data_IF_341784782623
#
_entry.id   IF_341784782623
#
_cell.length_a   1.000
_cell.length_b   1.000
_cell.length_c   1.000
_cell.angle_alpha   90.00
_cell.angle_beta   90.00
_cell.angle_gamma   90.00
#
_symmetry.space_group_name_H-M   'P 1'
#
loop_
_entity.id
_entity.type
_entity.pdbx_description
1 polymer ?
#
# COMPACT_ATOMS: atom_id res chain seq x y z
N UNK A 1 20.83 5.06 31.91
CA UNK A 1 20.97 3.78 31.36
C UNK A 1 21.21 3.94 29.45
N UNK A 2 22.25 3.49 29.61
CA UNK A 2 22.87 4.17 27.55
C UNK A 2 21.69 2.33 27.38
N UNK A 3 20.85 2.67 26.53
CA UNK A 3 20.60 1.79 25.65
C UNK A 3 21.14 1.52 24.89
N UNK A 4 22.26 0.58 24.39
CA UNK A 4 22.42 0.13 23.27
C UNK A 4 22.11 -0.02 22.26
N UNK A 5 22.07 0.30 21.08
CA UNK A 5 21.59 0.26 20.05
C UNK A 5 21.74 -0.84 19.04
N UNK A 6 20.96 -1.97 19.69
CA UNK A 6 21.99 -3.29 18.87
C UNK A 6 21.66 -2.54 16.89
N UNK A 7 22.82 -2.91 16.64
CA UNK A 7 22.74 -2.22 15.17
C UNK A 7 23.17 -4.15 14.46
N UNK A 8 21.58 -4.79 14.64
CA UNK A 8 21.47 -5.76 13.92
C UNK A 8 21.18 -5.19 12.35
N UNK A 9 22.23 -5.98 11.87
CA UNK A 9 22.92 -6.07 10.16
C UNK A 9 21.53 -6.88 9.72
N UNK A 10 20.74 -6.80 8.89
CA UNK A 10 19.35 -7.27 8.81
C UNK A 10 20.25 -7.96 7.64
N UNK A 11 19.63 -9.40 7.31
CA UNK A 11 19.39 -9.96 6.09
C UNK A 11 19.39 -9.25 5.07
N UNK A 12 20.29 -9.54 3.86
CA UNK A 12 19.68 -8.88 2.71
C UNK A 12 18.08 -8.88 2.30
N UNK A 13 17.50 -10.19 2.44
CA UNK A 13 16.35 -10.22 1.82
C UNK A 13 15.12 -9.62 2.84
N UNK A 14 15.34 -9.79 4.18
CA UNK A 14 14.68 -9.07 4.91
C UNK A 14 15.11 -6.78 4.77
N UNK A 15 16.08 -6.61 4.46
CA UNK A 15 16.34 -5.04 4.41
C UNK A 15 15.10 -4.90 2.71
N UNK A 16 15.40 -5.64 1.60
CA UNK A 16 14.78 -5.55 0.61
C UNK A 16 12.84 -5.34 0.59
N UNK A 17 12.20 -6.52 1.76
CA UNK A 17 10.90 -6.27 1.83
C UNK A 17 10.80 -5.17 2.69
N UNK A 18 11.55 -4.77 3.46
CA UNK A 18 11.50 -3.56 4.40
C UNK A 18 11.66 -2.14 3.35
N UNK A 19 11.60 -1.71 2.25
CA UNK A 19 11.96 -0.77 1.29
C UNK A 19 10.63 -1.06 0.06
N UNK A 20 10.15 -2.62 0.13
CA UNK A 20 9.26 -2.82 -0.84
C UNK A 20 10.28 -3.27 -1.89
N UNK A 21 9.13 -4.33 -2.22
CA UNK A 21 9.69 -5.36 -3.57
C UNK A 21 9.75 -4.23 -4.63
N UNK A 22 10.65 -4.74 -5.64
CA UNK A 22 11.00 -4.06 -6.65
C UNK A 22 9.89 -4.37 -8.24
N UNK A 23 9.34 -3.66 -8.89
CA UNK A 23 9.01 -3.73 -9.99
C UNK A 23 7.33 -4.35 -10.21
N UNK A 24 7.16 -3.38 -9.00
CA UNK A 24 5.53 -3.42 -8.29
C UNK A 24 4.35 -1.86 -8.45
N UNK A 25 3.22 -2.26 -8.70
CA UNK A 25 3.05 -0.50 -7.86
C UNK A 25 2.17 -0.86 -6.32
N UNK A 26 2.62 0.37 -5.90
CA UNK A 26 1.82 0.40 -4.17
C UNK A 26 1.18 1.80 -4.87
N UNK A 27 0.42 2.26 -3.40
CA UNK A 27 -0.48 2.93 -3.64
C UNK A 27 0.33 3.82 -2.18
N UNK A 28 0.58 5.27 -2.77
CA UNK A 28 1.56 6.35 -1.66
C UNK A 28 0.61 7.03 -1.04
N UNK A 29 -0.44 7.37 -1.48
CA UNK A 29 -1.07 8.62 -0.78
C UNK A 29 -2.38 8.63 -1.09
N UNK A 30 -3.70 8.61 -0.57
CA UNK A 30 -5.29 9.53 -1.47
C UNK A 30 -4.46 10.54 -2.47
N UNK A 31 -5.38 10.72 -3.41
CA UNK A 31 -5.60 11.14 -4.45
C UNK A 31 -5.50 12.77 -3.87
N UNK A 32 -6.07 13.18 -2.94
CA UNK A 32 -6.75 14.38 -2.67
C UNK A 32 -5.50 15.17 -1.58
N UNK A 33 -3.83 14.25 -1.39
CA UNK A 33 -3.37 14.72 -0.84
C UNK A 33 -2.41 15.83 -2.08
N UNK A 34 -2.42 15.87 -2.84
CA UNK A 34 -1.85 16.26 -4.11
C UNK A 34 -2.81 17.08 -4.83
N UNK A 35 -2.35 18.41 -4.51
CA UNK A 35 -3.21 19.62 -4.69
C UNK A 35 -2.59 20.01 -5.84
N UNK A 36 -2.53 21.82 -5.28
CA UNK A 36 -2.27 23.12 -6.10
C UNK A 36 -0.72 22.69 -5.84
N UNK A 37 0.16 22.71 -5.00
CA UNK A 37 1.65 22.52 -4.13
C UNK A 37 1.93 21.14 -4.63
N UNK A 38 3.55 21.17 -4.36
CA UNK A 38 3.88 19.84 -4.65
C UNK A 38 3.98 19.29 -3.18
N UNK A 39 4.11 18.31 -2.94
CA UNK A 39 4.01 17.32 -1.63
C UNK A 39 5.07 16.46 -1.24
N UNK A 40 5.95 16.47 -0.23
CA UNK A 40 7.17 15.61 0.13
C UNK A 40 6.29 14.73 0.89
N UNK A 41 6.89 12.96 0.34
CA UNK A 41 6.00 11.73 0.85
C UNK A 41 7.69 10.75 1.00
N UNK A 42 7.47 10.01 2.43
CA UNK A 42 8.87 9.02 2.21
C UNK A 42 7.66 7.93 2.13
N UNK A 43 7.89 7.22 1.23
CA UNK A 43 7.73 6.01 0.79
C UNK A 43 8.69 4.86 0.14
N UNK A 44 8.59 3.72 0.38
CA UNK A 44 9.23 2.69 -0.50
C UNK A 44 10.92 2.84 -0.62
N UNK A 45 11.75 3.53 0.95
CA UNK A 45 12.52 3.96 0.70
C UNK A 45 13.44 4.69 0.28
N UNK A 46 12.29 6.04 -0.31
CA UNK A 46 12.53 7.43 -0.79
C UNK A 46 11.91 8.27 -0.50
N UNK A 47 12.97 9.54 -0.72
CA UNK A 47 11.73 11.04 -0.23
C UNK A 47 11.92 11.14 -1.86
N UNK A 48 10.22 11.76 -1.92
CA UNK A 48 9.30 11.92 -3.21
C UNK A 48 8.78 13.19 -3.04
N UNK A 49 8.90 14.02 -4.20
CA UNK A 49 7.75 15.21 -5.01
C UNK A 49 7.21 14.51 -5.26
N UNK A 50 5.55 14.69 -5.11
CA UNK A 50 4.70 14.77 -5.74
C UNK A 50 4.06 15.78 -6.56
N UNK A 51 3.29 15.74 -7.75
CA UNK A 51 3.08 17.23 -7.44
C UNK A 51 1.89 16.91 -8.83
N UNK A 52 0.79 18.08 -9.29
CA UNK A 52 -0.01 17.84 -10.40
C UNK A 52 0.17 18.94 -11.69
N UNK A 53 0.23 18.77 -12.46
CA UNK A 53 0.07 19.53 -14.03
C UNK A 53 -1.28 20.38 -14.14
N UNK A 54 -1.16 21.10 -14.98
CA UNK A 54 -2.43 21.91 -15.40
C UNK A 54 -3.43 20.95 -16.08
N UNK A 55 -2.83 19.94 -16.57
CA UNK A 55 -3.97 18.47 -16.72
C UNK A 55 -4.70 17.74 -15.69
N UNK A 56 -4.30 18.07 -14.67
CA UNK A 56 -4.20 17.16 -13.68
C UNK A 56 -3.85 16.01 -13.82
N UNK A 57 -2.93 16.26 -14.19
CA UNK A 57 -2.23 14.47 -14.21
C UNK A 57 -0.87 14.65 -13.38
N UNK A 58 -0.92 13.56 -12.16
CA UNK A 58 0.17 13.38 -11.53
C UNK A 58 1.77 13.31 -12.18
N UNK A 59 2.54 13.59 -11.40
CA UNK A 59 4.12 13.28 -11.83
C UNK A 59 4.95 13.10 -10.20
N UNK A 60 5.34 12.57 -10.16
CA UNK A 60 6.54 12.06 -9.34
C UNK A 60 7.67 11.75 -9.39
N UNK A 61 9.23 12.52 -8.59
CA UNK A 61 10.52 12.63 -9.09
C UNK A 61 10.75 12.38 -7.47
N UNK A 62 12.06 11.52 -7.11
CA UNK A 62 13.20 11.58 -5.92
C UNK A 62 13.37 13.22 -5.56
N UNK A 63 12.66 13.55 -4.34
CA UNK A 63 12.89 14.77 -4.18
C UNK A 63 13.93 15.58 -3.61
N UNK A 64 15.00 15.89 -4.48
CA UNK A 64 16.05 15.48 -4.56
C UNK A 64 16.41 16.91 -5.73
N UNK A 65 17.32 17.97 -5.44
CA UNK A 65 17.61 18.37 -6.43
C UNK A 65 18.81 18.33 -7.01
N UNK A 66 19.32 18.29 -8.66
CA UNK A 66 20.43 17.59 -9.01
C UNK A 66 21.86 18.31 -8.80
N UNK A 67 21.45 19.64 -8.04
CA UNK A 67 22.46 21.15 -8.17
C UNK A 67 23.13 20.16 -7.13
N UNK A 68 22.64 20.63 -5.66
CA UNK A 68 23.00 20.17 -4.18
C UNK A 68 21.95 19.87 -3.21
N UNK A 69 21.10 18.90 -3.72
CA UNK A 69 19.79 18.18 -3.13
C UNK A 69 19.27 19.03 -1.81
N UNK A 70 18.67 19.92 -2.15
CA UNK A 70 17.97 20.66 -1.67
C UNK A 70 16.08 20.29 -2.36
N UNK A 71 15.40 19.73 -1.56
CA UNK A 71 14.04 19.48 -1.84
C UNK A 71 13.14 19.85 -2.97
N UNK A 72 13.01 19.48 -3.97
CA UNK A 72 11.92 19.95 -4.85
C UNK A 72 10.91 20.26 -4.45
N UNK A 73 10.33 19.36 -3.96
CA UNK A 73 8.81 19.79 -3.18
C UNK A 73 8.80 21.10 -2.48
N UNK A 74 9.59 21.25 -1.91
CA UNK A 74 9.76 23.26 -1.71
C UNK A 74 9.56 23.92 -2.79
N UNK A 75 9.63 23.53 -3.83
CA UNK A 75 9.52 24.29 -5.53
C UNK A 75 8.06 24.83 -5.80
N UNK A 76 8.86 25.18 -7.33
CA UNK A 76 7.02 25.78 -7.85
C UNK A 76 7.08 24.96 -9.09
N UNK A 77 5.65 24.66 -9.23
CA UNK A 77 5.00 23.93 -10.32
C UNK A 77 5.25 24.48 -11.49
N UNK A 78 5.83 24.51 -12.46
CA UNK A 78 6.09 25.30 -13.81
C UNK A 78 5.28 23.88 -15.18
N UNK A 79 4.07 23.71 -14.68
CA UNK A 79 3.20 22.68 -15.69
C UNK A 79 3.80 21.30 -15.64
N UNK A 80 4.64 20.69 -16.44
CA UNK A 80 4.74 19.53 -16.58
C UNK A 80 6.50 19.41 -16.05
N UNK A 81 7.00 20.43 -15.37
CA UNK A 81 8.09 20.37 -14.53
C UNK A 81 7.90 21.18 -12.94
N UNK A 82 9.07 21.20 -12.11
CA UNK A 82 9.17 21.42 -11.19
C UNK A 82 10.63 22.80 -10.98
N UNK A 83 10.60 23.60 -10.32
CA UNK A 83 11.61 24.55 -10.28
C UNK A 83 12.14 24.51 -8.91
N UNK A 84 13.52 24.18 -8.66
CA UNK A 84 14.20 24.48 -7.38
C UNK A 84 14.12 25.51 -6.88
N UNK A 85 13.66 25.44 -5.36
CA UNK A 85 13.54 26.74 -4.38
C UNK A 85 15.02 27.78 -4.65
N UNK A 86 15.94 26.57 -4.57
CA UNK A 86 17.16 27.33 -4.01
C UNK A 86 18.07 28.14 -4.95
N UNK A 87 18.39 27.59 -6.31
CA UNK A 87 18.43 27.88 -7.30
C UNK A 87 18.04 28.16 -8.70
N UNK A 88 16.79 28.09 -8.84
CA UNK A 88 15.44 27.48 -9.57
C UNK A 88 15.57 27.09 -10.81
N UNK A 89 16.68 25.58 -10.37
CA UNK A 89 16.84 24.72 -11.36
C UNK A 89 15.83 23.93 -11.92
N UNK A 90 15.27 24.21 -13.13
CA UNK A 90 13.69 23.53 -13.47
C UNK A 90 14.14 21.95 -14.21
N UNK A 91 13.38 21.15 -13.32
CA UNK A 91 13.43 19.44 -13.48
C UNK A 91 12.01 18.83 -14.06
N UNK A 92 11.99 18.36 -15.03
CA UNK A 92 10.74 18.04 -15.93
C UNK A 92 10.72 16.73 -15.78
N UNK A 93 9.01 15.81 -14.88
CA UNK A 93 8.90 14.60 -14.76
C UNK A 93 8.90 13.72 -15.14
N UNK A 94 10.03 13.55 -16.17
CA UNK A 94 10.41 12.52 -16.38
C UNK A 94 11.97 12.22 -15.76
N UNK A 95 12.73 12.97 -14.88
CA UNK A 95 13.92 13.37 -14.34
C UNK A 95 15.03 14.69 -14.89
N UNK A 96 14.73 15.06 -16.50
CA UNK A 96 15.51 15.69 -17.13
C UNK A 96 15.54 17.27 -16.74
N UNK A 97 17.05 17.69 -16.32
CA UNK A 97 17.16 18.98 -16.57
C UNK A 97 16.68 20.27 -17.47
N UNK A 98 15.91 20.98 -17.26
CA UNK A 98 15.45 21.50 -18.60
C UNK A 98 16.04 22.93 -18.33
N UNK A 99 16.86 23.76 -17.45
CA UNK A 99 17.17 24.84 -17.33
C UNK A 99 17.75 24.75 -15.78
N UNK A 100 18.94 25.89 -16.01
CA UNK A 100 19.91 25.87 -15.09
C UNK A 100 20.63 27.32 -14.99
N UNK A 101 19.35 28.27 -14.31
CA UNK A 101 19.11 29.96 -14.47
C UNK A 101 20.88 30.48 -14.50
N UNK A 102 21.17 30.05 -13.00
CA UNK A 102 22.54 30.52 -13.22
C UNK A 102 24.01 30.51 -13.69
N UNK A 103 23.39 29.27 -14.88
CA UNK A 103 24.65 29.06 -15.60
C UNK A 103 24.00 28.20 -17.03
N UNK A 104 23.26 28.82 -17.79
CA UNK A 104 22.72 28.08 -18.96
C UNK A 104 23.65 27.86 -20.08
N UNK A 105 23.54 26.65 -20.60
CA UNK A 105 24.07 25.89 -21.35
C UNK A 105 25.41 24.57 -20.62
N UNK A 106 25.32 24.93 -19.14
CA UNK A 106 25.88 23.68 -18.36
C UNK A 106 25.76 22.12 -18.75
N UNK A 107 26.47 21.36 -18.55
CA UNK A 107 26.57 20.01 -18.82
C UNK A 107 25.39 19.24 -18.04
N UNK A 108 24.90 20.38 -17.27
CA UNK A 108 23.34 19.53 -16.16
C UNK A 108 22.37 19.81 -17.25
N UNK A 109 22.13 20.69 -18.07
CA UNK A 109 21.18 20.91 -18.92
C UNK A 109 21.09 19.93 -19.63
N UNK A 110 19.74 19.27 -20.58
CA UNK A 110 19.33 17.96 -20.96
C UNK A 110 19.79 16.84 -20.57
N UNK A 111 21.03 16.85 -18.90
CA UNK A 111 20.99 15.54 -18.45
C UNK A 111 19.66 14.91 -17.38
N UNK A 112 19.57 13.71 -16.82
CA UNK A 112 18.86 13.23 -16.81
C UNK A 112 19.02 12.96 -15.07
N UNK A 113 19.67 13.36 -14.10
CA UNK A 113 20.12 12.60 -12.81
C UNK A 113 19.18 12.67 -11.67
N UNK A 114 18.03 13.33 -12.00
CA UNK A 114 17.17 12.56 -10.80
C UNK A 114 16.15 11.21 -11.18
N UNK A 115 15.84 10.63 -10.54
CA UNK A 115 14.95 9.26 -10.59
C UNK A 115 13.63 10.06 -10.75
N UNK A 116 12.58 9.44 -11.74
CA UNK A 116 12.04 9.70 -12.10
C UNK A 116 10.65 8.05 -11.42
N UNK A 117 9.38 8.37 -10.68
CA UNK A 117 8.63 7.52 -10.77
C UNK A 117 7.43 7.60 -11.67
N UNK A 118 7.19 6.44 -11.82
CA UNK A 118 6.04 6.55 -12.91
C UNK A 118 4.28 6.74 -11.99
N UNK A 119 3.72 7.02 -12.64
CA UNK A 119 2.06 7.39 -11.65
C UNK A 119 1.04 6.62 -12.33
N UNK A 120 0.40 6.11 -11.64
CA UNK A 120 -0.94 5.63 -12.07
C UNK A 120 -2.13 6.83 -10.91
N UNK A 121 -3.31 7.01 -11.25
CA UNK A 121 -4.40 7.00 -10.04
C UNK A 121 -5.59 6.47 -10.65
N UNK A 122 -6.11 5.71 -9.44
CA UNK A 122 -7.25 5.00 -9.51
C UNK A 122 -7.77 4.86 -7.91
N UNK A 123 -9.45 5.23 -7.86
CA UNK A 123 -10.36 4.97 -6.75
C UNK A 123 -9.91 5.57 -5.44
N UNK A 124 -9.21 6.96 -5.80
CA UNK A 124 -8.81 7.81 -4.71
C UNK A 124 -7.88 7.64 -4.19
N UNK A 125 -6.97 6.65 -4.89
CA UNK A 125 -5.38 6.85 -4.48
C UNK A 125 -4.30 7.16 -5.76
N UNK A 126 -3.23 7.92 -5.18
CA UNK A 126 -1.68 7.74 -6.36
C UNK A 126 -1.07 6.46 -6.30
N UNK A 127 -0.68 6.08 -7.43
CA UNK A 127 0.37 4.54 -6.74
C UNK A 127 1.44 4.87 -7.87
N UNK A 128 2.60 4.28 -7.70
CA UNK A 128 3.77 4.48 -7.73
C UNK A 128 4.26 3.13 -8.56
N UNK A 129 5.13 3.02 -9.75
CA UNK A 129 5.57 1.72 -9.73
C UNK A 129 6.88 1.67 -9.40
N UNK A 130 7.60 1.08 -8.09
CA UNK A 130 8.73 0.84 -7.61
C UNK A 130 9.65 0.23 -8.96
N UNK A 131 10.15 0.37 -9.94
CA UNK A 131 11.08 0.23 -10.57
C UNK A 131 12.42 -0.13 -10.20
N UNK A 132 12.93 -1.57 -10.43
CA UNK A 132 14.20 -2.06 -10.44
C UNK A 132 15.11 -1.05 -11.62
N UNK A 133 14.95 -1.06 -12.62
CA UNK A 133 15.64 -0.16 -13.74
C UNK A 133 14.87 1.35 -13.33
N UNK A 134 15.82 2.38 -13.04
CA UNK A 134 15.22 3.64 -12.97
C UNK A 134 15.60 4.57 -14.19
N UNK A 135 15.74 4.18 -15.32
CA UNK A 135 15.71 4.21 -16.43
C UNK A 135 14.53 3.36 -17.25
N UNK A 136 13.37 3.26 -16.90
CA UNK A 136 12.53 2.77 -17.29
C UNK A 136 11.11 3.76 -18.09
N UNK A 137 11.36 3.21 -19.44
CA UNK A 137 10.62 4.18 -20.07
C UNK A 137 9.10 4.28 -19.92
N UNK A 138 8.78 3.10 -19.31
CA UNK A 138 7.14 3.24 -19.37
C UNK A 138 7.10 1.54 -18.36
N UNK A 139 6.22 1.86 -17.67
CA UNK A 139 5.90 1.13 -16.56
C UNK A 139 4.73 -0.19 -16.88
N UNK A 140 4.73 -1.06 -16.74
CA UNK A 140 3.15 -1.91 -16.89
C UNK A 140 2.40 -1.26 -16.33
N UNK A 141 0.85 -1.67 -17.02
CA UNK A 141 -0.02 -1.22 -17.15
C UNK A 141 -0.51 -1.54 -15.39
N UNK A 142 -1.36 -0.52 -15.12
CA UNK A 142 -1.83 -0.78 -13.30
C UNK A 142 -3.04 -2.06 -13.50
N UNK A 143 -3.01 -2.79 -12.61
CA UNK A 143 -4.16 -4.17 -12.94
C UNK A 143 -4.63 -4.18 -11.41
N UNK A 144 -6.15 -3.91 -11.34
CA UNK A 144 -6.54 -3.62 -10.39
C UNK A 144 -7.66 -4.57 -10.60
N UNK A 145 -8.19 -5.38 -9.29
CA UNK A 145 -9.47 -6.53 -9.48
C UNK A 145 -10.67 -5.95 -9.71
N UNK A 146 -11.65 -6.36 -10.01
CA UNK A 146 -12.81 -5.88 -10.63
C UNK A 146 -13.88 -5.09 -9.85
N UNK A 147 -13.71 -5.30 -8.55
CA UNK A 147 -14.28 -4.57 -7.43
C UNK A 147 -13.88 -3.51 -7.01
N UNK A 148 -12.60 -2.93 -7.55
CA UNK A 148 -12.14 -1.63 -7.87
C UNK A 148 -11.90 -0.88 -9.24
N UNK A 149 -12.38 -1.83 -10.64
CA UNK A 149 -12.77 -1.11 -12.24
C UNK A 149 -14.34 -1.29 -12.39
N UNK A 150 -14.81 -2.34 -12.29
CA UNK A 150 -16.09 -2.33 -12.49
C UNK A 150 -17.19 -1.72 -12.09
N UNK A 151 -18.09 -0.90 -12.59
CA UNK A 151 -18.98 0.20 -12.71
C UNK A 151 -20.56 -0.59 -11.50
N UNK A 152 -20.29 -1.63 -11.19
CA UNK A 152 -21.49 -2.49 -10.56
C UNK A 152 -20.96 -2.47 -9.10
N UNK A 153 -19.69 -1.96 -8.85
CA UNK A 153 -19.02 -1.75 -7.18
C UNK A 153 -18.85 -0.49 -7.00
N UNK A 154 -19.05 0.17 -5.90
CA UNK A 154 -18.48 1.41 -5.19
C UNK A 154 -18.04 0.98 -4.04
N UNK A 155 -16.86 2.07 -3.88
CA UNK A 155 -15.56 1.75 -3.46
C UNK A 155 -15.46 3.05 -1.87
N UNK A 156 -14.69 2.72 -1.19
CA UNK A 156 -14.26 4.05 -0.46
C UNK A 156 -13.05 3.72 0.24
N UNK A 157 -12.15 4.60 -0.05
CA UNK A 157 -11.06 4.58 0.45
C UNK A 157 -10.74 5.04 1.80
N UNK A 158 -10.26 4.09 2.18
CA UNK A 158 -9.83 4.17 4.21
C UNK A 158 -7.86 4.24 4.19
N UNK A 159 -7.69 5.25 4.50
CA UNK A 159 -6.18 5.17 4.31
C UNK A 159 -5.65 5.76 5.66
N UNK A 160 -4.73 5.24 6.52
CA UNK A 160 -3.68 5.36 7.41
C UNK A 160 -2.48 5.07 7.56
N UNK A 161 -1.67 5.67 8.35
CA UNK A 161 -0.59 5.08 8.58
C UNK A 161 -0.07 4.43 9.95
N UNK A 162 0.21 2.99 10.16
CA UNK A 162 0.17 2.51 11.23
C UNK A 162 1.71 2.44 11.63
N UNK A 163 2.30 2.49 12.67
CA UNK A 163 3.60 2.25 13.56
C UNK A 163 3.60 0.87 13.54
N UNK A 164 5.22 0.25 12.59
CA UNK A 164 5.15 -0.57 12.97
C UNK A 164 6.03 -1.65 11.68
N UNK A 165 6.58 -2.86 12.04
CA UNK A 165 7.25 -3.09 10.18
C UNK A 165 5.88 -3.60 9.93
N UNK A 166 5.51 -2.91 7.88
CA UNK A 166 4.81 -3.37 7.29
C UNK A 166 4.44 -5.14 6.98
N UNK A 167 5.47 -5.58 7.73
CA UNK A 167 5.24 -7.69 7.59
C UNK A 167 3.84 -7.71 8.32
N UNK A 168 4.07 -7.27 9.72
CA UNK A 168 3.39 -7.09 10.47
C UNK A 168 1.85 -6.69 10.50
N UNK A 169 1.93 -5.85 9.64
CA UNK A 169 0.70 -5.38 9.03
C UNK A 169 -0.07 -6.30 8.23
N UNK A 170 0.70 -6.71 7.35
CA UNK A 170 0.39 -7.69 6.28
C UNK A 170 -0.04 -9.21 7.14
N UNK A 171 0.98 -9.46 7.95
CA UNK A 171 0.34 -10.88 8.96
C UNK A 171 -0.97 -10.57 9.24
N UNK A 172 -1.13 -9.07 10.19
CA UNK A 172 -2.26 -9.30 10.64
C UNK A 172 -3.95 -9.54 9.86
N UNK A 173 -3.68 -8.70 8.71
CA UNK A 173 -4.97 -8.97 7.34
C UNK A 173 -4.75 -10.81 6.96
N UNK A 174 -3.78 -11.48 7.02
CA UNK A 174 -3.53 -12.58 6.25
C UNK A 174 -4.21 -13.82 7.33
N UNK A 175 -4.64 -13.06 8.85
CA UNK A 175 -5.21 -14.07 10.06
C UNK A 175 -6.00 -13.94 10.07
N UNK A 176 -7.16 -14.38 9.75
CA UNK A 176 -8.76 -14.52 9.71
C UNK A 176 -9.55 -15.13 11.25
N UNK A 177 -8.30 -15.73 12.12
CA UNK A 177 -8.58 -16.42 13.43
C UNK A 177 -9.24 -15.00 14.29
N UNK A 178 -8.02 -13.71 14.32
CA UNK A 178 -7.82 -12.59 15.24
C UNK A 178 -9.49 -11.74 15.07
N UNK A 179 -9.95 -12.27 14.33
CA UNK A 179 -11.45 -11.68 14.19
C UNK A 179 -12.27 -11.58 15.12
N UNK A 180 -11.60 -12.84 15.55
CA UNK A 180 -13.11 -13.49 16.67
C UNK A 180 -12.58 -12.94 17.92
N UNK A 181 -11.12 -12.95 17.75
CA UNK A 181 -11.08 -12.07 19.68
C UNK A 181 -10.45 -10.23 19.76
N UNK A 182 -10.18 -10.04 18.76
CA UNK A 182 -9.91 -8.37 18.92
C UNK A 182 -11.05 -8.27 18.74
N UNK A 183 -11.96 -7.99 17.67
CA UNK A 183 -12.94 -7.69 16.99
C UNK A 183 -14.54 -8.39 17.40
N UNK A 184 -14.53 -8.92 18.80
CA UNK A 184 -15.75 -9.32 19.39
C UNK A 184 -16.82 -8.14 19.28
N UNK A 185 -16.63 -6.69 19.47
CA UNK A 185 -17.95 -5.76 19.49
C UNK A 185 -18.23 -5.35 18.40
N UNK A 186 -17.84 -6.42 16.88
CA UNK A 186 -18.51 -6.13 15.96
C UNK A 186 -19.07 -7.78 15.59
N UNK A 187 -20.48 -7.16 15.40
CA UNK A 187 -21.39 -8.56 14.86
C UNK A 187 -21.14 -9.41 14.29
N UNK A 188 -20.48 -9.07 13.06
CA UNK A 188 -20.07 -10.15 11.91
C UNK A 188 -18.43 -10.80 12.20
N UNK A 189 -17.82 -10.31 12.94
CA UNK A 189 -16.37 -10.72 13.17
C UNK A 189 -16.20 -11.59 14.69
N UNK A 190 -17.10 -11.79 15.43
CA UNK A 190 -16.98 -12.22 16.70
C UNK A 190 -17.80 -13.70 16.40
N UNK A 191 -18.78 -14.12 15.23
CA UNK A 191 -19.05 -15.82 15.35
C UNK A 191 -18.00 -16.42 14.41
N UNK A 192 -18.69 -17.66 14.42
CA UNK A 192 -17.55 -18.52 13.88
C UNK A 192 -17.05 -19.40 14.84
N UNK A 193 -16.35 -20.28 14.42
CA UNK A 193 -15.65 -21.61 14.80
C UNK A 193 -14.38 -21.32 15.23
N UNK A 194 -13.81 -21.07 16.92
CA UNK A 194 -12.61 -20.52 17.07
C UNK A 194 -11.68 -21.86 16.78
N UNK A 195 -12.00 -23.22 16.97
CA UNK A 195 -11.46 -24.70 16.31
C UNK A 195 -11.27 -24.89 15.22
N UNK A 196 -11.68 -23.86 14.53
CA UNK A 196 -11.74 -24.48 12.89
C UNK A 196 -10.42 -24.64 12.29
N UNK A 197 -10.42 -26.16 11.72
CA UNK A 197 -9.29 -26.19 10.63
C UNK A 197 -9.16 -25.44 9.59
N UNK A 198 -8.40 -25.27 9.16
CA UNK A 198 -7.90 -24.36 7.84
C UNK A 198 -6.80 -24.99 6.99
N UNK A 199 -6.91 -24.45 5.54
CA UNK A 199 -6.43 -24.83 4.65
C UNK A 199 -6.07 -23.54 3.56
N UNK A 200 -5.23 -24.00 2.77
CA UNK A 200 -4.21 -22.88 1.97
C UNK A 200 -4.67 -23.68 0.41
N UNK A 201 -5.62 -22.85 -0.87
CA UNK A 201 -6.03 -22.81 -1.67
C UNK A 201 -4.60 -22.32 -2.45
N UNK A 202 -4.06 -22.80 -3.30
CA UNK A 202 -3.47 -21.99 -4.41
C UNK A 202 -4.26 -21.48 -5.95
N UNK A 203 -3.25 -20.34 -6.03
CA UNK A 203 -4.04 -19.74 -7.21
C UNK A 203 -2.98 -19.44 -8.33
N UNK A 204 -3.32 -19.01 -9.92
CA UNK A 204 -2.48 -18.93 -10.44
C UNK A 204 -1.81 -17.69 -10.58
N UNK A 205 -2.13 -16.86 -9.40
CA UNK A 205 -1.85 -15.47 -9.11
C UNK A 205 -1.07 -15.11 -8.05
N UNK A 206 -1.27 -16.12 -6.69
CA UNK A 206 -1.54 -16.48 -5.16
C UNK A 206 -1.91 -17.07 -4.56
N UNK A 207 -2.82 -17.05 -3.64
CA UNK A 207 -3.25 -17.84 -2.71
C UNK A 207 -4.51 -17.58 -1.92
N UNK A 208 -5.72 -18.40 -1.53
CA UNK A 208 -6.27 -18.01 -0.64
C UNK A 208 -6.23 -19.18 0.80
N UNK A 209 -6.15 -18.30 1.94
CA UNK A 209 -5.89 -18.95 3.24
C UNK A 209 -7.70 -18.93 3.67
N UNK A 210 -8.36 -20.60 4.19
CA UNK A 210 -9.88 -20.14 4.81
C UNK A 210 -9.62 -20.90 5.68
N UNK A 211 -10.85 -20.97 6.30
CA UNK A 211 -11.53 -22.15 7.06
C UNK A 211 -12.37 -23.14 6.33
N UNK A 212 -11.37 -24.49 6.88
CA UNK A 212 -12.30 -25.57 6.49
C UNK A 212 -14.01 -25.72 6.56
N UNK A 213 -14.79 -26.15 5.89
CA UNK A 213 -16.24 -25.92 5.92
C UNK A 213 -16.90 -24.81 6.41
N UNK A 214 -16.35 -23.72 6.82
CA UNK A 214 -16.76 -22.52 7.24
C UNK A 214 -17.05 -21.59 6.25
N UNK A 215 -18.15 -20.86 5.57
CA UNK A 215 -17.95 -19.91 4.63
C UNK A 215 -19.22 -18.52 4.92
N UNK A 216 -19.14 -17.67 4.66
CA UNK A 216 -20.06 -16.08 4.76
C UNK A 216 -20.61 -16.52 6.38
N UNK A 217 -19.96 -16.68 7.30
CA UNK A 217 -20.43 -16.88 8.62
C UNK A 217 -19.87 -15.21 9.46
N UNK A 218 -18.26 -15.27 9.07
CA UNK A 218 -17.44 -14.25 9.27
C UNK A 218 -16.18 -13.89 8.72
N UNK A 219 -14.99 -13.23 8.75
CA UNK A 219 -13.70 -13.32 8.01
C UNK A 219 -13.73 -14.72 8.16
N UNK A 220 -13.92 -15.25 7.76
CA UNK A 220 -13.41 -16.85 7.15
C UNK A 220 -12.50 -17.13 6.64
N UNK A 221 -11.82 -16.13 5.37
CA UNK A 221 -11.28 -16.55 4.20
C UNK A 221 -9.90 -15.43 4.13
N UNK A 222 -8.90 -15.23 3.87
CA UNK A 222 -7.99 -13.88 3.22
C UNK A 222 -7.75 -14.57 1.73
N UNK A 223 -7.33 -13.59 0.79
CA UNK A 223 -6.51 -13.88 -0.44
C UNK A 223 -5.52 -12.83 -0.57
N UNK A 224 -4.58 -14.00 -1.25
CA UNK A 224 -3.35 -12.86 -1.17
C UNK A 224 -3.29 -12.97 -2.96
N UNK A 225 -2.92 -11.53 -3.70
CA UNK A 225 -3.04 -11.83 -4.97
C UNK A 225 -1.92 -10.91 -5.27
N UNK A 226 -1.27 -11.33 -6.49
CA UNK A 226 0.14 -10.49 -7.01
C UNK A 226 -0.45 -10.41 -8.92
N UNK A 227 -1.33 -9.12 -9.04
CA UNK A 227 -1.50 -8.80 -10.40
C UNK A 227 -0.27 -7.40 -10.94
N UNK A 228 0.76 -7.76 -10.24
CA UNK A 228 2.26 -6.24 -10.41
C UNK A 228 1.54 -5.33 -9.63
N UNK A 229 0.43 -5.64 -8.61
CA UNK A 229 0.60 -5.21 -6.98
C UNK A 229 0.02 -6.09 -6.26
N UNK A 230 0.82 -6.19 -5.26
CA UNK A 230 0.57 -6.98 -3.86
C UNK A 230 -0.51 -6.65 -3.08
N UNK A 231 -1.86 -7.30 -3.44
CA UNK A 231 -3.06 -7.00 -2.94
C UNK A 231 -3.63 -8.16 -2.08
N UNK A 232 -4.40 -7.74 -1.07
CA UNK A 232 -4.93 -8.95 0.00
C UNK A 232 -6.76 -8.46 -0.21
N UNK A 233 -7.59 -9.56 -0.69
CA UNK A 233 -8.87 -9.94 -0.39
C UNK A 233 -9.39 -10.09 0.82
N UNK A 234 -10.89 -10.04 1.43
CA UNK A 234 -11.44 -10.17 2.15
C UNK A 234 -12.84 -10.07 2.04
N UNK A 235 -13.96 -11.09 2.35
CA UNK A 235 -15.30 -10.87 2.71
C UNK A 235 -15.79 -10.79 4.38
N UNK A 236 -16.43 -9.57 4.78
CA UNK A 236 -17.54 -9.60 5.77
C UNK A 236 -18.76 -9.78 5.22
N UNK A 237 -19.30 -10.90 5.72
CA UNK A 237 -20.86 -11.34 5.40
C UNK A 237 -21.95 -10.22 6.02
N UNK A 238 -22.48 -9.62 5.42
CA UNK A 238 -23.74 -8.86 5.98
C UNK A 238 -24.96 -9.67 5.81
N UNK A 239 -26.01 -9.41 6.78
CA UNK A 239 -27.23 -9.86 6.37
C UNK A 239 -27.73 -9.27 5.51
N UNK A 240 -28.99 -9.68 4.50
CA UNK A 240 -30.05 -8.91 3.61
C UNK A 240 -30.20 -7.71 4.23
N UNK A 241 -30.81 -7.99 5.98
CA UNK A 241 -31.40 -6.97 6.85
C UNK A 241 -29.85 -5.55 7.21
N UNK A 242 -29.16 -5.95 6.81
CA UNK A 242 -27.48 -4.96 6.49
C UNK A 242 -27.75 -3.71 6.07
N UNK A 243 -28.89 -3.68 5.07
CA UNK A 243 -28.96 -3.08 3.70
C UNK A 243 -28.52 -3.37 2.27
N UNK A 244 -28.50 -2.76 1.32
CA UNK A 244 -28.67 -3.54 -0.10
C UNK A 244 -26.95 -3.80 -0.29
N UNK A 245 -26.76 -5.05 -0.98
CA UNK A 245 -26.24 -5.42 -2.19
C UNK A 245 -24.86 -6.22 -1.62
N UNK A 246 -25.23 -7.05 -0.17
CA UNK A 246 -25.02 -8.52 0.33
C UNK A 246 -23.50 -8.45 1.14
N UNK A 247 -22.78 -8.92 0.61
CA UNK A 247 -21.53 -8.99 1.33
C UNK A 247 -20.49 -7.78 1.00
N UNK A 248 -19.72 -7.67 1.69
CA UNK A 248 -18.97 -6.56 2.05
C UNK A 248 -17.64 -6.87 1.97
N UNK A 249 -16.88 -6.17 0.68
CA UNK A 249 -15.20 -6.87 0.34
C UNK A 249 -14.63 -5.51 0.66
N UNK A 250 -12.98 -6.47 1.16
CA UNK A 250 -12.21 -5.55 1.66
C UNK A 250 -10.98 -5.94 0.57
N UNK A 251 -10.08 -4.76 -0.12
CA UNK A 251 -9.31 -4.96 -0.79
C UNK A 251 -8.10 -3.83 -0.53
N UNK A 252 -7.06 -4.72 0.37
CA UNK A 252 -5.91 -4.07 1.55
C UNK A 252 -5.07 -4.06 0.28
N UNK A 253 -4.11 -2.84 -0.01
CA UNK A 253 -2.84 -3.26 0.02
C UNK A 253 -1.73 -2.14 1.01
N UNK A 254 -0.60 -2.26 0.80
CA UNK A 254 0.58 -1.93 2.09
C UNK A 254 1.62 -1.49 1.67
N UNK A 255 1.97 -0.13 1.84
CA UNK A 255 3.34 0.57 1.53
C UNK A 255 4.08 0.76 2.50
N UNK A 256 5.69 0.59 2.36
CA UNK A 256 6.70 0.48 3.39
C UNK A 256 6.75 1.96 3.68
N UNK A 257 7.07 2.76 4.25
CA UNK A 257 7.18 4.43 4.71
C UNK A 257 8.82 4.38 5.47
N UNK A 258 8.69 3.70 6.29
CA UNK A 258 9.78 3.42 7.10
C UNK A 258 10.09 1.61 7.64
N UNK A 259 10.81 1.55 8.20
CA UNK A 259 11.43 0.65 8.74
C UNK A 259 10.49 0.07 9.99
N UNK A 260 9.58 0.83 10.48
CA UNK A 260 9.07 0.78 11.48
C UNK A 260 7.32 1.77 10.94
N UNK A 261 7.19 2.08 10.42
CA UNK A 261 5.44 2.72 9.72
C UNK A 261 5.32 2.17 8.34
N UNK A 262 4.06 1.69 8.17
CA UNK A 262 3.66 1.28 7.12
C UNK A 262 2.16 1.94 6.85
N UNK A 263 2.00 2.84 5.45
CA UNK A 263 0.90 3.24 4.88
C UNK A 263 -0.43 1.35 4.47
N UNK A 264 -1.56 1.83 4.86
CA UNK A 264 -2.49 1.15 4.48
C UNK A 264 -3.68 1.51 3.80
N UNK A 265 -3.52 1.10 3.09
CA UNK A 265 -5.08 1.55 2.30
C UNK A 265 -6.08 -0.25 1.62
N UNK A 266 -6.92 0.53 2.76
CA UNK A 266 -8.09 -0.05 2.33
C UNK A 266 -9.41 0.28 1.54
N UNK A 267 -9.96 -0.57 0.41
CA UNK A 267 -10.58 -0.33 -0.29
C UNK A 267 -12.09 -0.85 0.31
N UNK A 268 -13.01 -0.64 0.86
CA UNK A 268 -14.03 -1.07 1.41
C UNK A 268 -15.16 -1.05 -0.04
N UNK A 269 -15.45 -2.34 -0.48
CA UNK A 269 -16.03 -2.12 -1.64
C UNK A 269 -17.54 -2.91 -2.07
N UNK A 270 -18.01 -2.54 -2.11
CA UNK A 270 -19.67 -3.33 -2.45
C UNK A 270 -20.32 -3.19 -3.36
N UNK A 271 -20.76 -4.44 -4.06
CA UNK A 271 -21.88 -5.12 -5.30
C UNK A 271 -22.81 -4.33 -5.55
N UNK A 272 -23.32 -3.13 -6.07
CA UNK A 272 -24.37 -1.76 -5.75
C UNK A 272 -24.62 -1.55 -6.95
N UNK A 273 -26.02 -1.51 -7.35
CA UNK A 273 -26.13 -0.87 -8.68
C UNK A 273 -27.52 0.10 -8.10
N UNK A 274 -27.80 1.25 -9.34
CA UNK A 274 -28.85 1.87 -9.52
C UNK A 274 -29.18 2.57 -8.16
N UNK A 275 -30.35 3.04 -7.87
CA UNK A 275 -30.54 3.78 -6.26
C UNK A 275 -30.14 3.16 -4.95
N UNK A 276 -29.69 1.68 -4.84
CA UNK A 276 -28.82 0.83 -4.21
C UNK A 276 -27.33 1.74 -3.78
N UNK A 277 -26.93 1.80 -4.85
CA UNK A 277 -25.87 2.97 -4.49
C UNK A 277 -25.57 3.91 -3.83
N UNK A 278 -26.53 5.01 -4.72
CA UNK A 278 -26.13 5.94 -3.58
C UNK A 278 -27.19 5.81 -2.46
N UNK A 279 -27.96 4.71 -1.87
CA UNK A 279 -28.26 4.10 0.06
C UNK A 279 -27.32 4.01 0.25
N UNK A 280 -26.12 2.94 -0.67
CA UNK A 280 -25.02 2.35 -0.11
C UNK A 280 -24.56 3.63 0.45
N UNK A 281 -23.66 4.32 -0.41
CA UNK A 281 -22.93 5.41 -0.39
C UNK A 281 -23.36 6.56 0.99
N UNK A 282 -24.95 6.63 1.14
CA UNK A 282 -24.94 7.39 2.27
C UNK A 282 -25.01 6.48 3.55
N UNK A 283 -25.46 5.75 3.67
CA UNK A 283 -25.33 4.45 4.87
C UNK A 283 -23.88 4.16 5.31
N UNK A 284 -22.85 3.73 4.52
CA UNK A 284 -21.38 3.92 4.78
C UNK A 284 -20.99 5.35 5.13
N UNK A 285 -20.90 6.68 4.54
CA UNK A 285 -20.58 7.78 5.26
C UNK A 285 -21.30 8.34 6.85
N UNK A 286 -22.57 8.20 6.95
CA UNK A 286 -23.28 8.25 8.12
C UNK A 286 -22.94 7.55 8.98
N UNK A 287 -23.31 6.50 9.04
CA UNK A 287 -23.19 5.16 10.29
C UNK A 287 -22.46 4.02 10.07
N UNK A 288 -21.53 4.03 8.84
CA UNK A 288 -20.73 2.66 9.08
C UNK A 288 -19.56 3.10 8.77
N UNK A 289 -18.81 3.81 8.51
CA UNK A 289 -17.64 4.51 8.23
C UNK A 289 -16.85 4.82 9.79
N UNK A 290 -17.30 5.17 10.62
CA UNK A 290 -16.82 5.06 12.04
C UNK A 290 -16.61 3.80 12.63
N UNK A 291 -17.60 2.78 12.31
CA UNK A 291 -17.27 1.42 12.54
C UNK A 291 -16.15 1.10 12.22
N UNK A 292 -16.25 0.91 10.73
CA UNK A 292 -15.32 0.03 10.57
C UNK A 292 -13.62 0.83 10.40
N UNK A 293 -13.38 2.40 10.75
CA UNK A 293 -12.46 2.97 11.45
C UNK A 293 -12.15 2.51 12.45
N UNK A 294 -13.28 2.04 13.70
CA UNK A 294 -12.94 1.37 15.06
C UNK A 294 -12.41 -0.10 14.83
N UNK A 295 -12.88 -0.55 13.95
CA UNK A 295 -11.94 -2.08 13.68
C UNK A 295 -10.57 -1.92 13.61
N UNK A 296 -10.26 -0.81 12.29
CA UNK A 296 -8.88 -0.88 12.00
C UNK A 296 -7.98 -0.19 13.06
N UNK A 297 -8.85 0.45 13.92
CA UNK A 297 -7.71 1.13 15.37
C UNK A 297 -7.85 -0.14 16.36
N UNK A 298 -8.50 -1.11 16.50
CA UNK A 298 -8.14 -2.51 17.12
C UNK A 298 -7.12 -2.91 16.49
N UNK A 299 -7.06 -3.15 15.47
CA UNK A 299 -5.77 -4.00 15.09
C UNK A 299 -4.58 -3.25 14.48
N UNK A 300 -4.71 -1.61 14.68
CA UNK A 300 -3.39 -0.77 14.60
C UNK A 300 -3.00 -0.23 16.20
N UNK A 301 -3.77 -0.75 17.10
CA UNK A 301 -3.09 -0.81 17.96
C UNK A 301 -2.63 -2.03 18.70
N UNK A 302 -2.73 -3.04 18.64
CA UNK A 302 -2.50 -4.33 18.22
C UNK A 302 -0.88 -4.04 17.77
N UNK A 303 -0.54 -4.22 16.65
CA UNK A 303 0.43 -3.83 15.80
C UNK A 303 1.46 -3.08 16.11
N UNK A 304 1.25 -1.83 16.40
CA UNK A 304 2.26 -0.82 16.92
C UNK A 304 2.40 -1.22 18.60
N UNK A 305 2.13 -1.69 19.15
CA UNK A 305 2.58 -2.40 20.56
C UNK A 305 3.18 -3.72 20.40
N UNK A 306 3.12 -4.22 18.99
CA UNK A 306 4.49 -5.52 19.41
C UNK A 306 5.74 -4.85 19.20
N UNK A 307 6.93 -6.02 19.68
CA UNK A 307 8.37 -5.17 19.99
C UNK A 307 8.97 -5.35 18.21
N UNK A 308 9.74 -4.76 18.05
CA UNK A 308 10.58 -4.80 17.07
C UNK A 308 10.84 -6.06 16.67
N UNK A 309 11.77 -6.81 17.46
CA UNK A 309 11.60 -8.55 17.57
C UNK A 309 11.04 -9.53 17.75
N UNK A 310 9.95 -9.24 17.47
CA UNK A 310 8.71 -10.12 17.73
C UNK A 310 8.45 -11.25 17.28
N UNK A 311 9.02 -10.92 16.01
CA UNK A 311 8.92 -12.20 14.78
C UNK A 311 10.16 -13.41 14.80
N UNK A 312 11.12 -13.09 15.66
CA UNK A 312 12.18 -13.62 16.38
C UNK A 312 12.00 -14.48 17.69
N UNK A 313 10.97 -14.09 18.53
CA UNK A 313 10.61 -14.50 19.73
C UNK A 313 9.14 -15.75 19.89
N UNK A 314 8.36 -15.22 17.99
CA UNK A 314 7.28 -16.02 18.62
C UNK A 314 7.04 -17.16 17.78
N UNK A 315 5.99 -18.09 18.72
CA UNK A 315 5.83 -19.79 18.89
C UNK A 315 4.34 -19.51 17.54
N UNK A 316 4.95 -19.91 16.24
CA UNK A 316 3.91 -20.00 15.64
C UNK A 316 2.72 -21.59 15.73
N UNK A 317 1.59 -21.81 15.90
CA UNK A 317 0.90 -22.71 15.72
C UNK A 317 0.00 -22.97 14.23
N UNK A 318 -0.97 -24.08 14.41
CA UNK A 318 -1.78 -24.89 13.13
C UNK A 318 -2.22 -23.49 12.29
N UNK A 319 -3.10 -22.56 12.85
CA UNK A 319 -3.94 -21.59 12.18
C UNK A 319 -2.83 -19.96 11.93
N UNK A 320 -1.34 -20.37 11.69
CA UNK A 320 -0.49 -19.38 10.89
C UNK A 320 0.22 -19.74 10.07
N UNK A 321 -0.44 -20.98 9.26
CA UNK A 321 -0.52 -21.56 8.19
C UNK A 321 -0.27 -20.45 7.17
N UNK A 322 -1.10 -19.60 6.79
CA UNK A 322 -1.19 -18.37 5.85
C UNK A 322 0.03 -17.39 6.38
N UNK A 323 0.17 -16.91 7.37
CA UNK A 323 1.32 -16.50 7.76
C UNK A 323 2.02 -16.99 6.85
N UNK A 324 2.66 -18.15 7.60
CA UNK A 324 4.28 -18.55 7.10
C UNK A 324 4.12 -18.62 5.75
N UNK A 325 2.89 -19.60 4.75
CA UNK A 325 2.75 -19.24 3.20
C UNK A 325 3.06 -17.83 2.47
N UNK A 326 2.83 -16.79 2.92
CA UNK A 326 2.71 -15.28 2.70
C UNK A 326 4.32 -14.73 2.79
N UNK A 327 4.76 -14.99 4.08
CA UNK A 327 6.35 -14.68 4.22
C UNK A 327 7.48 -15.92 3.62
N UNK A 328 6.76 -16.81 3.22
CA UNK A 328 7.79 -17.70 2.09
C UNK A 328 7.89 -17.04 0.76
N UNK A 329 6.47 -16.66 0.73
CA UNK A 329 6.18 -16.15 -0.90
C UNK A 329 7.05 -15.00 -0.78
N UNK A 330 6.74 -13.71 0.05
CA UNK A 330 7.91 -12.43 0.16
C UNK A 330 8.90 -12.61 -0.35
N UNK A 331 10.00 -13.52 0.57
CA UNK A 331 10.90 -13.86 1.19
C UNK A 331 11.51 -14.71 -0.12
N UNK A 332 10.79 -15.46 -1.35
CA UNK A 332 11.10 -16.20 -2.64
C UNK A 332 11.20 -14.56 -3.75
N UNK A 333 10.30 -13.91 -3.89
CA UNK A 333 10.49 -12.51 -4.53
C UNK A 333 11.37 -12.36 -4.40
N UNK A 334 11.54 -11.42 -2.96
CA UNK A 334 12.84 -10.82 -2.59
C UNK A 334 14.29 -11.30 -3.05
N UNK A 335 14.05 -12.90 -3.01
CA UNK A 335 15.86 -13.41 -3.03
C UNK A 335 15.56 -13.57 -4.81
N UNK A 336 14.93 -13.74 -5.32
CA UNK A 336 14.95 -13.60 -6.63
C UNK A 336 15.46 -12.38 -7.44
N UNK A 337 14.80 -11.43 -6.88
CA UNK A 337 14.79 -9.91 -7.43
C UNK A 337 16.50 -9.50 -6.78
N UNK A 338 17.29 -10.21 -5.70
CA UNK A 338 18.59 -9.92 -5.34
C UNK A 338 19.46 -10.81 -6.26
N UNK A 339 19.48 -11.96 -6.75
CA UNK A 339 19.63 -12.37 -7.69
C UNK A 339 19.47 -12.03 -8.72
N UNK A 340 18.94 -11.43 -9.36
CA UNK A 340 18.82 -10.85 -10.88
C UNK A 340 19.98 -9.78 -10.92
N UNK A 341 19.95 -8.56 -10.02
CA UNK A 341 20.81 -7.55 -9.57
C UNK A 341 22.12 -7.94 -9.21
N UNK A 342 22.48 -9.18 -9.17
CA UNK A 342 24.01 -10.16 -9.49
C UNK A 342 24.38 -10.50 -10.91
N UNK A 343 23.88 -10.67 -11.32
CA UNK A 343 23.51 -11.11 -13.04
C UNK A 343 23.86 -10.16 -14.25
#
# INVERSE_FOLDING_TARGET
>A
MNAQVINVQLDPVDAALEVGLKDLWFPVCPSGFVKDNPVSLRRLGYKIALWRDATGQVHALEDHCPHRGAPLSLGVILGDRIACPYHGVEVRHDGTVMRVPGSPGCKLEGSRPTRRFHTAESNGAIFLFNASNPALDEAPPLRLPEQLTSPEWSSFLCYTEWGGDYRYVIDNVMDPMHGAYLHKQSHTMAEGDMTAEFQIRELDNGFIFEKKHQRDVNFDWTEWMNTGIHLMRLEIPYPKTGGPGGNFTIIGSYTPITNRVAGVFHWRCRKVEGWQRDTWRFLYKNRLEQRHWNVLEQDRVAVENMEPDANQREHLYAHDMGIVRLRRHLRKLATEQLNKTKS
#
